data_IF_825596835384
#
_entry.id   IF_825596835384
#
_cell.length_a   1.000
_cell.length_b   1.000
_cell.length_c   1.000
_cell.angle_alpha   90.00
_cell.angle_beta   90.00
_cell.angle_gamma   90.00
#
_symmetry.space_group_name_H-M   'P 1'
#
loop_
_entity.id
_entity.type
_entity.pdbx_description
1 polymer ?
#
# COMPACT_ATOMS: atom_id res chain seq x y z
N UNK A 1 1.34 47.41 5.04
CA UNK A 1 0.11 46.42 3.09
C UNK A 1 -0.71 47.19 3.48
N UNK A 2 -0.70 47.50 2.21
CA UNK A 2 -1.72 48.15 1.48
C UNK A 2 -3.33 47.56 1.31
N UNK A 3 -3.82 48.18 1.53
CA UNK A 3 -5.28 46.81 0.94
C UNK A 3 -5.18 46.74 -0.82
N UNK A 4 -5.21 45.97 -1.21
CA UNK A 4 -5.51 45.51 -2.62
C UNK A 4 -7.14 45.19 -2.87
N UNK A 5 -7.41 46.31 -3.83
CA UNK A 5 -8.69 45.96 -4.07
C UNK A 5 -9.42 44.94 -5.38
N UNK A 6 -9.85 44.27 -5.46
CA UNK A 6 -9.99 43.06 -6.36
C UNK A 6 -10.72 43.48 -7.83
N UNK A 7 -9.90 43.05 -8.50
CA UNK A 7 -10.43 43.70 -9.70
C UNK A 7 -11.75 43.32 -10.23
N UNK A 8 -12.59 41.71 -9.88
CA UNK A 8 -13.41 41.43 -10.27
C UNK A 8 -14.67 41.77 -9.20
N UNK A 9 -14.79 42.02 -7.85
CA UNK A 9 -15.43 42.30 -7.13
C UNK A 9 -15.41 44.10 -6.54
N UNK A 10 -14.51 44.71 -7.25
CA UNK A 10 -14.44 45.93 -6.41
C UNK A 10 -13.91 46.04 -5.16
N UNK A 11 -13.72 45.16 -4.14
CA UNK A 11 -13.68 45.38 -2.52
C UNK A 11 -12.44 45.14 -2.45
N UNK A 12 -11.91 45.66 -0.93
CA UNK A 12 -10.59 46.29 -0.56
C UNK A 12 -10.31 44.77 0.29
N UNK A 13 -9.36 43.96 0.01
CA UNK A 13 -9.30 42.81 0.58
C UNK A 13 -7.85 42.66 1.13
N UNK A 14 -7.27 41.90 1.92
CA UNK A 14 -6.00 41.82 2.58
C UNK A 14 -5.38 40.26 2.31
N UNK A 15 -6.10 39.80 1.50
CA UNK A 15 -5.60 38.37 1.13
C UNK A 15 -5.71 38.47 -0.37
N UNK A 16 -4.78 37.63 -1.01
CA UNK A 16 -4.96 37.09 -2.65
C UNK A 16 -4.93 34.91 -2.44
N UNK A 17 -5.80 34.60 -2.98
CA UNK A 17 -7.21 35.05 -4.08
C UNK A 17 -8.10 35.91 -2.64
N UNK A 18 -9.23 36.87 -3.71
CA UNK A 18 -10.29 37.12 -2.98
C UNK A 18 -11.38 36.77 -2.27
N UNK A 19 -11.85 36.39 -1.26
CA UNK A 19 -12.48 35.28 -0.64
C UNK A 19 -14.00 35.14 -1.22
N UNK A 20 -14.86 36.59 -1.55
CA UNK A 20 -15.68 36.84 -2.37
C UNK A 20 -15.80 36.02 -3.61
N UNK A 21 -14.70 36.69 -4.44
CA UNK A 21 -14.94 36.44 -6.26
C UNK A 21 -14.05 34.75 -6.18
N UNK A 22 -14.00 34.22 -5.56
CA UNK A 22 -12.81 32.54 -5.14
C UNK A 22 -13.73 31.89 -4.99
N UNK A 23 -15.18 31.76 -4.92
CA UNK A 23 -16.38 30.88 -4.38
C UNK A 23 -15.73 29.39 -3.57
N UNK A 24 -15.54 29.58 -2.75
CA UNK A 24 -15.04 27.96 -2.31
C UNK A 24 -15.30 26.81 -2.78
N UNK A 25 -15.98 27.06 -4.16
CA UNK A 25 -16.17 25.61 -4.99
C UNK A 25 -14.93 25.43 -6.08
N UNK A 26 -13.72 26.29 -5.70
CA UNK A 26 -12.64 26.13 -6.11
C UNK A 26 -11.57 25.46 -4.59
N UNK A 27 -11.54 25.08 -3.15
CA UNK A 27 -11.72 24.10 -2.41
C UNK A 27 -12.28 23.09 -3.13
N UNK A 28 -11.76 22.31 -4.32
CA UNK A 28 -11.98 21.34 -4.94
C UNK A 28 -12.29 20.33 -4.03
N UNK A 29 -13.75 19.71 -4.59
CA UNK A 29 -14.13 18.67 -3.83
C UNK A 29 -13.18 17.51 -3.36
N UNK A 30 -12.73 17.09 -2.29
CA UNK A 30 -11.67 16.64 -2.30
C UNK A 30 -11.68 15.55 -3.55
N UNK A 31 -10.62 15.08 -4.07
CA UNK A 31 -10.40 14.79 -5.26
C UNK A 31 -10.83 12.91 -5.09
N UNK A 32 -11.66 12.53 -5.26
CA UNK A 32 -12.17 11.33 -4.83
C UNK A 32 -10.71 9.95 -5.20
N UNK A 33 -10.31 10.18 -5.88
CA UNK A 33 -8.40 9.86 -5.82
C UNK A 33 -7.81 10.11 -4.70
N UNK A 34 -7.65 11.11 -3.78
CA UNK A 34 -7.62 11.06 -2.56
C UNK A 34 -8.40 10.36 -1.55
N UNK A 35 -9.22 10.37 -1.86
CA UNK A 35 -10.11 9.40 -0.33
C UNK A 35 -9.49 7.92 -0.33
N UNK A 36 -9.15 7.92 -1.78
CA UNK A 36 -8.80 5.96 -1.76
C UNK A 36 -7.55 6.17 -2.01
N UNK A 37 -6.29 7.08 -2.02
CA UNK A 37 -5.22 6.83 -1.69
C UNK A 37 -4.48 6.30 -0.32
N UNK A 38 -3.37 5.44 0.09
CA UNK A 38 -3.07 4.94 1.32
C UNK A 38 -2.16 5.59 1.53
N UNK A 39 -2.03 5.38 2.73
CA UNK A 39 -0.88 5.59 4.19
C UNK A 39 0.51 6.16 2.99
N UNK A 40 1.67 7.00 3.38
CA UNK A 40 2.92 6.69 3.02
C UNK A 40 3.55 5.85 3.40
N UNK A 41 3.92 4.53 2.93
CA UNK A 41 5.17 3.75 3.31
C UNK A 41 6.03 3.05 2.31
N UNK A 42 7.46 3.70 2.75
CA UNK A 42 8.53 3.65 1.82
C UNK A 42 8.32 4.13 1.29
N UNK A 43 8.13 5.95 1.33
CA UNK A 43 8.59 7.00 0.66
C UNK A 43 7.35 7.79 0.00
N UNK A 44 6.36 6.36 -0.34
CA UNK A 44 5.38 6.65 -1.56
C UNK A 44 3.94 6.36 -1.10
N UNK A 45 2.85 6.85 -1.59
CA UNK A 45 1.13 7.01 -1.64
C UNK A 45 0.58 5.88 -2.83
N UNK A 46 0.00 5.18 -2.21
CA UNK A 46 -0.48 4.44 -3.52
C UNK A 46 -1.89 5.17 -3.54
N UNK A 47 -2.27 5.47 -4.99
CA UNK A 47 -3.10 5.78 -5.30
C UNK A 47 -4.84 5.14 -5.08
N UNK A 48 -4.64 3.75 -5.37
CA UNK A 48 -5.90 2.97 -4.61
C UNK A 48 -5.48 1.73 -3.45
N UNK A 49 -5.46 2.65 -2.06
CA UNK A 49 -5.00 1.50 -1.07
C UNK A 49 -6.26 0.36 -0.71
N UNK A 50 -5.80 -1.04 -0.93
CA UNK A 50 -6.91 -1.67 -0.22
C UNK A 50 -7.78 -1.45 1.32
N UNK A 51 -6.77 -0.85 2.12
CA UNK A 51 -7.06 -0.92 3.27
C UNK A 51 -7.50 -2.15 4.19
N UNK A 52 -6.97 -3.37 3.61
CA UNK A 52 -7.46 -4.87 3.96
C UNK A 52 -7.01 -5.02 5.57
N UNK A 53 -7.67 -5.42 6.61
CA UNK A 53 -7.02 -6.18 7.58
C UNK A 53 -6.74 -7.58 7.29
N UNK A 54 -5.70 -8.27 7.37
CA UNK A 54 -5.12 -9.34 6.81
C UNK A 54 -4.88 -10.28 7.71
N UNK A 55 -5.83 -11.63 7.29
CA UNK A 55 -5.77 -12.21 8.26
C UNK A 55 -4.13 -13.26 8.44
N UNK A 56 -3.70 -13.05 9.70
CA UNK A 56 -1.88 -13.66 9.70
C UNK A 56 -1.72 -15.00 9.70
N UNK A 57 -2.54 -15.78 10.36
CA UNK A 57 -2.66 -17.61 10.25
C UNK A 57 -3.18 -17.90 8.62
N UNK A 58 -3.59 -17.13 8.04
CA UNK A 58 -4.17 -17.69 6.74
C UNK A 58 -2.91 -17.17 5.55
N UNK A 59 -2.34 -15.89 5.99
CA UNK A 59 -0.93 -16.08 5.12
C UNK A 59 -0.28 -16.40 5.23
N UNK A 60 0.31 -16.76 6.43
CA UNK A 60 1.15 -17.97 7.19
C UNK A 60 0.94 -19.13 6.16
N UNK A 61 -0.04 -19.95 6.43
CA UNK A 61 -1.03 -21.27 5.11
C UNK A 61 -0.61 -20.99 4.26
N UNK A 62 -0.83 -20.11 3.44
CA UNK A 62 -0.80 -20.03 1.83
C UNK A 62 0.30 -19.28 1.31
N UNK A 63 0.82 -18.55 1.84
CA UNK A 63 2.63 -18.16 1.57
C UNK A 63 3.17 -19.20 1.66
N UNK A 64 4.51 -19.18 0.25
CA UNK A 64 5.65 -20.00 0.57
C UNK A 64 6.31 -19.98 2.28
N UNK A 65 6.02 -19.41 3.24
CA UNK A 65 6.27 -20.22 4.36
C UNK A 65 5.41 -20.57 5.21
N UNK A 66 4.21 -21.19 4.47
CA UNK A 66 3.78 -22.73 4.65
C UNK A 66 4.14 -23.96 5.23
N UNK A 67 4.83 -24.56 4.60
CA UNK A 67 5.24 -25.25 5.49
C UNK A 67 6.71 -25.34 6.75
N UNK A 68 7.05 -23.97 6.65
CA UNK A 68 7.71 -23.94 7.79
C UNK A 68 7.17 -23.66 8.92
N UNK A 69 5.80 -22.96 8.68
CA UNK A 69 4.70 -22.41 10.01
C UNK A 69 3.95 -24.14 10.02
N UNK A 70 3.55 -24.75 9.14
CA UNK A 70 3.81 -26.10 9.85
C UNK A 70 4.48 -27.02 10.82
N UNK A 71 5.53 -27.06 10.05
CA UNK A 71 7.45 -27.65 10.80
C UNK A 71 6.81 -26.86 12.49
N UNK A 72 6.67 -25.32 12.50
CA UNK A 72 6.87 -24.77 14.09
C UNK A 72 5.79 -25.24 14.29
N UNK A 73 4.36 -25.33 14.23
CA UNK A 73 3.29 -25.92 14.87
C UNK A 73 3.81 -27.05 15.44
N UNK A 74 4.28 -28.37 14.54
CA UNK A 74 4.71 -29.35 15.40
C UNK A 74 5.64 -29.56 16.66
N UNK A 75 6.63 -28.28 16.25
CA UNK A 75 7.40 -28.01 16.99
C UNK A 75 6.58 -28.05 18.19
N UNK A 76 6.25 -26.56 18.07
CA UNK A 76 5.28 -26.10 19.19
C UNK A 76 4.36 -27.22 20.13
N UNK A 77 3.58 -28.47 19.25
CA UNK A 77 3.34 -29.59 19.80
C UNK A 77 4.18 -30.24 20.87
N UNK A 78 5.50 -30.77 19.90
CA UNK A 78 6.18 -31.62 21.19
C UNK A 78 6.68 -31.04 22.48
N UNK A 79 6.90 -29.56 22.32
CA UNK A 79 7.58 -28.36 23.51
C UNK A 79 6.27 -28.53 24.23
N UNK A 80 5.25 -28.12 24.03
CA UNK A 80 3.84 -28.74 25.04
C UNK A 80 3.66 -30.47 25.54
N UNK A 81 3.91 -31.11 24.57
CA UNK A 81 4.04 -32.43 25.51
C UNK A 81 4.80 -32.64 26.35
N UNK A 82 6.13 -32.04 25.93
CA UNK A 82 7.28 -32.25 26.82
C UNK A 82 7.14 -31.60 28.03
N UNK A 83 6.33 -30.72 28.29
CA UNK A 83 5.93 -29.85 29.65
C UNK A 83 4.71 -30.10 30.52
N UNK A 84 3.90 -30.98 29.78
CA UNK A 84 3.08 -31.91 30.18
C UNK A 84 3.06 -33.37 31.28
N UNK A 85 4.35 -33.76 30.24
CA UNK A 85 5.06 -35.04 30.50
C UNK A 85 6.45 -34.84 31.60
N UNK A 86 6.65 -33.71 32.18
CA UNK A 86 7.23 -33.03 33.45
C UNK A 86 8.79 -33.14 32.53
N UNK A 87 9.41 -33.13 31.57
CA UNK A 87 10.59 -32.70 31.07
C UNK A 87 10.50 -31.50 30.99
N UNK A 88 11.00 -30.92 32.00
CA UNK A 88 11.80 -29.35 32.02
C UNK A 88 12.57 -29.20 31.64
N UNK A 89 13.59 -30.01 31.59
CA UNK A 89 14.59 -29.30 30.49
C UNK A 89 14.72 -29.75 28.99
N UNK A 90 13.75 -30.62 28.46
CA UNK A 90 13.43 -30.90 27.37
C UNK A 90 13.06 -29.90 27.20
N UNK A 91 11.48 -29.90 27.54
CA UNK A 91 10.48 -28.53 27.29
C UNK A 91 11.47 -27.07 27.33
N UNK A 92 12.16 -26.57 27.87
CA UNK A 92 12.74 -25.63 28.24
C UNK A 92 13.74 -25.21 26.85
N UNK A 93 14.52 -25.94 26.94
CA UNK A 93 15.24 -26.51 25.14
C UNK A 93 14.93 -25.97 23.80
N UNK A 94 13.41 -26.67 24.28
CA UNK A 94 12.73 -26.73 22.70
C UNK A 94 11.34 -25.78 22.50
N UNK A 95 11.31 -24.91 23.99
CA UNK A 95 10.89 -23.58 24.27
C UNK A 95 11.61 -22.51 23.51
N UNK A 96 12.62 -22.30 23.16
CA UNK A 96 13.81 -21.51 23.24
C UNK A 96 13.85 -21.22 21.49
N UNK A 97 13.94 -22.20 20.26
CA UNK A 97 13.39 -21.68 19.12
C UNK A 97 12.14 -21.63 18.96
N UNK A 98 10.74 -22.31 19.66
CA UNK A 98 9.45 -22.21 19.09
C UNK A 98 9.18 -20.34 19.66
N UNK A 99 9.58 -19.66 20.23
CA UNK A 99 9.52 -18.34 20.81
C UNK A 99 10.43 -17.69 19.90
N UNK A 100 11.48 -17.80 19.40
CA UNK A 100 12.97 -17.41 18.13
C UNK A 100 11.72 -17.01 16.88
N UNK A 101 11.54 -18.65 16.14
CA UNK A 101 10.57 -18.85 15.32
C UNK A 101 9.56 -17.76 15.38
N UNK A 102 8.35 -18.20 16.71
CA UNK A 102 7.19 -17.39 16.46
C UNK A 102 7.09 -15.80 16.64
N UNK A 103 8.26 -15.09 17.08
CA UNK A 103 8.53 -13.82 17.16
C UNK A 103 9.12 -13.44 15.84
N UNK A 104 9.90 -14.20 15.27
CA UNK A 104 10.34 -14.03 13.37
C UNK A 104 9.00 -13.99 12.33
N UNK A 105 8.54 -14.79 12.92
CA UNK A 105 6.86 -14.85 11.98
C UNK A 105 5.77 -13.80 12.37
N UNK A 106 5.73 -13.06 13.83
CA UNK A 106 4.66 -12.19 14.25
C UNK A 106 5.84 -10.61 13.29
N UNK A 107 6.67 -10.47 13.31
CA UNK A 107 7.41 -9.32 12.76
C UNK A 107 6.78 -9.65 11.38
N UNK A 108 7.56 -10.57 10.93
CA UNK A 108 7.07 -10.66 9.10
C UNK A 108 5.40 -10.74 8.95
N UNK A 109 4.47 -11.18 9.40
CA UNK A 109 3.32 -10.94 9.33
C UNK A 109 2.83 -9.32 9.88
N UNK A 110 3.38 -8.98 10.78
CA UNK A 110 2.77 -7.19 11.02
C UNK A 110 3.19 -6.13 9.74
N UNK A 111 4.69 -6.94 9.69
CA UNK A 111 5.26 -6.13 8.07
C UNK A 111 4.21 -6.08 6.72
N UNK A 112 3.83 -7.34 6.90
CA UNK A 112 2.84 -7.89 5.26
C UNK A 112 1.57 -7.03 5.57
N UNK A 113 1.43 -7.16 7.04
CA UNK A 113 -0.26 -6.43 7.01
C UNK A 113 0.04 -5.12 7.03
N UNK A 114 1.06 -3.96 7.14
CA UNK A 114 1.16 -2.82 6.54
C UNK A 114 0.92 -2.75 4.97
N UNK A 115 1.89 -3.70 4.61
CA UNK A 115 1.33 -3.96 3.07
C UNK A 115 0.14 -3.66 2.17
N UNK A 116 -0.41 -4.49 3.07
CA UNK A 116 -1.98 -5.32 2.82
C UNK A 116 -3.00 -3.97 2.84
N UNK A 117 -2.49 -2.86 4.37
CA UNK A 117 -3.32 -2.24 4.55
C UNK A 117 -2.66 -0.62 3.62
N UNK A 118 -1.63 -0.32 2.89
CA UNK A 118 -1.16 0.54 2.49
C UNK A 118 -0.92 0.68 0.81
N UNK A 119 -0.03 -1.07 0.81
CA UNK A 119 0.01 -1.01 -1.04
C UNK A 119 -1.39 -0.53 -1.73
N UNK A 120 -0.37 -0.38 -3.41
CA UNK A 120 -1.11 -0.54 -4.40
C UNK A 120 -1.93 -1.58 -4.93
N UNK A 121 -3.24 -1.27 -4.94
CA UNK A 121 -4.17 -2.56 -5.66
C UNK A 121 -3.68 -2.87 -7.32
N UNK A 122 -3.46 -3.63 -7.79
CA UNK A 122 -3.14 -4.18 -9.13
C UNK A 122 -3.97 -4.94 -9.41
N UNK A 123 -4.12 -4.91 -10.71
CA UNK A 123 -5.27 -6.34 -11.78
C UNK A 123 -4.16 -7.66 -11.96
N UNK A 124 -4.28 -8.75 -11.37
CA UNK A 124 -3.76 -10.21 -11.82
C UNK A 124 -4.19 -10.93 -12.96
N UNK A 125 -3.40 -11.80 -13.28
CA UNK A 125 -4.21 -12.72 -14.44
C UNK A 125 -3.47 -13.82 -14.26
N UNK A 126 -3.75 -15.10 -14.00
CA UNK A 126 -3.02 -16.61 -13.89
C UNK A 126 -3.00 -16.66 -15.70
N UNK A 127 -1.75 -17.37 -15.31
CA UNK A 127 -0.83 -17.37 -17.04
C UNK A 127 -0.23 -18.69 -17.38
N UNK A 128 -0.23 -19.82 -16.17
CA UNK A 128 -0.11 -20.72 -16.21
C UNK A 128 -0.42 -21.30 -15.21
N UNK A 129 -0.98 -22.98 -15.34
CA UNK A 129 -1.69 -23.76 -13.78
C UNK A 129 0.05 -24.70 -13.50
N UNK A 130 0.70 -24.90 -14.04
CA UNK A 130 1.64 -25.92 -13.70
C UNK A 130 3.13 -25.42 -14.32
N UNK A 131 4.17 -25.02 -13.53
CA UNK A 131 3.96 -24.27 -12.43
C UNK A 131 2.40 -23.08 -12.29
N UNK A 132 1.58 -22.94 -11.31
CA UNK A 132 1.06 -22.05 -10.66
C UNK A 132 1.71 -20.78 -11.19
N UNK A 133 1.32 -19.95 -11.93
CA UNK A 133 2.26 -18.44 -12.48
C UNK A 133 0.92 -17.61 -12.71
N UNK A 134 0.87 -16.46 -12.40
CA UNK A 134 0.45 -15.21 -12.54
C UNK A 134 1.24 -13.89 -12.96
N UNK A 135 0.49 -13.51 -14.29
CA UNK A 135 1.03 -11.99 -14.25
C UNK A 135 0.32 -10.63 -13.54
N UNK A 136 0.66 -9.95 -13.15
CA UNK A 136 0.22 -8.34 -12.93
C UNK A 136 0.94 -7.54 -13.49
N UNK A 137 0.16 -6.23 -13.81
CA UNK A 137 0.44 -4.82 -13.83
C UNK A 137 0.45 -3.57 -12.94
N UNK A 138 1.01 -3.07 -13.04
CA UNK A 138 2.00 -2.02 -11.88
C UNK A 138 2.03 -0.39 -12.75
N UNK A 139 1.57 0.72 -11.98
CA UNK A 139 1.75 1.90 -12.41
C UNK A 139 3.10 2.37 -11.71
N UNK A 140 4.38 2.04 -12.18
CA UNK A 140 5.96 2.71 -11.90
C UNK A 140 6.05 3.60 -11.59
N UNK A 141 5.30 4.95 -11.99
CA UNK A 141 5.51 6.11 -11.96
C UNK A 141 5.36 6.69 -10.50
N UNK A 142 6.83 7.78 -10.48
CA UNK A 142 6.89 8.21 -9.51
C UNK A 142 6.71 9.76 -10.00
N UNK A 143 6.59 10.73 -8.20
CA UNK A 143 5.99 12.31 -8.86
C UNK A 143 6.93 12.94 -9.36
N UNK A 144 8.29 12.08 -9.70
CA UNK A 144 9.69 12.78 -10.73
C UNK A 144 9.71 12.42 -11.81
N UNK A 145 8.89 11.24 -12.82
CA UNK A 145 9.38 10.54 -13.73
C UNK A 145 8.24 10.62 -14.34
N UNK A 146 8.00 10.07 -16.15
CA UNK A 146 7.58 10.22 -16.83
C UNK A 146 6.56 8.70 -16.76
N UNK A 147 5.28 8.66 -17.06
CA UNK A 147 4.01 7.80 -17.23
C UNK A 147 4.20 6.38 -17.48
N UNK A 148 5.09 5.63 -16.75
CA UNK A 148 5.15 4.08 -17.04
C UNK A 148 4.22 3.08 -16.60
N UNK A 149 4.36 2.23 -17.09
CA UNK A 149 3.65 0.76 -16.32
C UNK A 149 4.62 -0.35 -16.74
N UNK A 150 4.44 -1.32 -15.42
CA UNK A 150 5.27 -2.71 -15.24
C UNK A 150 4.52 -3.45 -15.43
N UNK A 151 5.04 -4.57 -16.51
CA UNK A 151 4.41 -6.34 -15.54
C UNK A 151 5.11 -7.23 -15.37
N UNK A 152 4.73 -7.74 -14.23
CA UNK A 152 5.96 -8.86 -13.20
C UNK A 152 5.15 -10.29 -13.58
N UNK A 153 6.04 -11.55 -13.99
CA UNK A 153 5.41 -12.51 -13.39
C UNK A 153 5.86 -13.19 -12.31
N UNK A 154 5.00 -13.93 -11.24
CA UNK A 154 5.01 -14.84 -10.15
C UNK A 154 4.91 -16.21 -10.12
N UNK A 155 5.30 -16.59 -9.52
CA UNK A 155 5.14 -17.92 -9.16
C UNK A 155 4.12 -17.75 -7.95
N UNK A 156 3.44 -19.20 -7.69
CA UNK A 156 2.82 -19.18 -6.77
C UNK A 156 1.87 -20.75 -6.12
N UNK A 157 2.30 -21.58 -4.92
CA UNK A 157 1.93 -22.49 -4.88
C UNK A 157 0.70 -22.64 -4.96
N UNK A 158 -0.63 -22.28 -4.65
CA UNK A 158 -1.58 -22.38 -4.97
C UNK A 158 -2.23 -20.51 -4.75
N UNK A 159 -3.69 -20.63 -5.30
CA UNK A 159 -4.30 -19.22 -5.93
C UNK A 159 -5.72 -19.74 -4.43
N UNK A 160 -6.14 -19.36 -3.47
CA UNK A 160 -6.98 -19.25 -2.86
C UNK A 160 -8.21 -18.50 -3.18
N UNK A 161 -9.21 -19.03 -2.75
CA UNK A 161 -10.96 -18.56 -3.64
C UNK A 161 -11.30 -18.45 -4.91
N UNK A 162 -9.91 -17.85 -5.62
CA UNK A 162 -10.22 -17.71 -7.24
C UNK A 162 -9.90 -18.97 -8.04
N UNK A 163 -10.42 -19.24 -9.03
CA UNK A 163 -10.04 -20.07 -9.72
C UNK A 163 -8.70 -20.11 -10.15
N UNK A 164 -8.25 -21.34 -9.97
CA UNK A 164 -6.61 -21.70 -11.42
C UNK A 164 -6.70 -22.12 -12.39
N UNK A 165 -7.58 -21.75 -13.07
CA UNK A 165 -7.81 -21.11 -14.62
C UNK A 165 -6.62 -20.02 -15.22
N UNK A 166 -6.15 -20.53 -16.59
CA UNK A 166 -5.63 -19.69 -17.31
C UNK A 166 -6.73 -18.97 -17.93
N UNK A 167 -5.94 -17.48 -17.38
CA UNK A 167 -7.06 -16.46 -17.91
C UNK A 167 -7.98 -15.52 -16.66
N UNK A 168 -8.18 -16.71 -15.30
CA UNK A 168 -8.90 -16.35 -14.79
C UNK A 168 -8.18 -14.61 -13.92
N UNK A 169 -8.74 -14.08 -13.95
CA UNK A 169 -8.33 -12.07 -13.16
C UNK A 169 -8.55 -11.97 -11.68
N UNK A 170 -7.62 -11.83 -10.54
CA UNK A 170 -7.91 -11.55 -9.27
C UNK A 170 -7.17 -10.37 -9.05
N UNK A 171 -7.22 -9.58 -7.75
CA UNK A 171 -7.17 -8.23 -7.09
C UNK A 171 -5.26 -8.99 -6.31
N UNK A 172 -4.90 -8.42 -6.70
CA UNK A 172 -3.55 -7.92 -5.98
C UNK A 172 -3.47 -6.89 -5.25
N UNK A 173 -2.48 -7.11 -4.18
CA UNK A 173 -1.42 -5.60 -3.91
C UNK A 173 0.01 -5.98 -4.15
N UNK A 174 0.48 -4.69 -4.29
CA UNK A 174 1.66 -4.46 -5.00
C UNK A 174 2.24 -3.93 -4.24
N UNK A 175 3.55 -4.04 -3.80
CA UNK A 175 4.36 -2.87 -2.70
C UNK A 175 5.73 -3.09 -3.93
N UNK A 176 6.65 -1.72 -3.91
CA UNK A 176 7.30 -1.19 -4.99
C UNK A 176 8.99 -0.94 -3.80
N UNK A 177 9.98 -1.09 -4.44
CA UNK A 177 11.13 -0.86 -4.12
C UNK A 177 12.02 0.23 -5.02
N UNK A 178 12.50 1.13 -4.21
CA UNK A 178 13.15 2.30 -4.85
C UNK A 178 14.12 1.73 -5.79
N UNK A 179 14.64 2.32 -6.63
CA UNK A 179 15.79 2.17 -7.53
C UNK A 179 17.25 3.22 -6.95
N UNK A 180 18.18 3.37 -7.67
CA UNK A 180 19.13 4.33 -7.62
C UNK A 180 18.67 5.47 -8.16
N UNK A 181 17.64 5.57 -9.31
CA UNK A 181 16.96 6.44 -10.06
C UNK A 181 15.77 6.72 -8.82
N UNK A 182 15.44 8.08 -8.85
CA UNK A 182 14.18 8.46 -8.13
C UNK A 182 12.90 8.90 -9.21
N UNK A 183 13.08 8.54 -10.49
CA UNK A 183 12.19 8.85 -11.61
C UNK A 183 10.95 7.95 -12.14
N UNK A 184 11.29 6.46 -11.58
CA UNK A 184 10.48 5.91 -11.76
C UNK A 184 11.02 4.57 -10.31
N UNK A 185 9.59 3.60 -9.93
CA UNK A 185 9.82 2.17 -9.06
C UNK A 185 11.29 1.28 -10.15
N UNK A 186 11.73 1.01 -8.98
CA UNK A 186 12.69 0.15 -10.09
C UNK A 186 12.56 -2.04 -9.91
N UNK A 187 11.26 -1.73 -8.81
CA UNK A 187 11.06 -3.44 -8.59
C UNK A 187 9.63 -2.64 -8.48
N UNK A 188 8.60 -3.84 -8.32
CA UNK A 188 7.27 -4.15 -7.56
C UNK A 188 7.21 -5.84 -7.74
N UNK A 189 6.48 -5.83 -6.48
CA UNK A 189 6.43 -7.73 -5.95
C UNK A 189 4.79 -7.79 -5.65
N UNK A 190 4.43 -8.51 -6.91
CA UNK A 190 2.51 -8.15 -6.84
C UNK A 190 2.34 -9.63 -5.20
N UNK A 191 1.47 -9.38 -4.72
CA UNK A 191 0.62 -10.56 -4.22
C UNK A 191 -1.03 -10.58 -4.13
N UNK A 192 -1.07 -11.71 -4.27
CA UNK A 192 -2.94 -12.00 -4.08
C UNK A 192 -3.42 -11.55 -3.02
N UNK A 193 -4.52 -10.83 -3.29
CA UNK A 193 -5.59 -10.03 -2.17
C UNK A 193 -6.01 -11.43 -1.21
N UNK A 194 -6.02 -12.53 -1.50
CA UNK A 194 -6.86 -13.89 -1.51
C UNK A 194 -5.88 -14.39 -0.38
N UNK A 195 -4.36 -14.36 -0.06
CA UNK A 195 -3.45 -14.88 0.63
C UNK A 195 -4.18 -14.21 2.23
N UNK A 196 -4.58 -12.91 1.95
CA UNK A 196 -4.87 -12.08 3.35
C UNK A 196 -6.24 -12.29 3.27
N UNK A 197 -7.01 -12.60 2.74
CA UNK A 197 -8.42 -12.61 3.03
C UNK A 197 -9.21 -13.90 2.43
N UNK A 198 -9.99 -14.33 3.25
CA UNK A 198 -10.83 -15.71 2.60
C UNK A 198 -12.80 -15.12 2.04
N UNK A 199 -12.96 -13.60 2.46
CA UNK A 199 -13.91 -12.90 2.38
C UNK A 199 -14.34 -12.67 1.09
N UNK A 200 -15.02 -13.07 -0.48
CA UNK A 200 -15.34 -12.63 -1.53
C UNK A 200 -15.66 -11.51 -1.60
N UNK A 201 -16.79 -11.28 -0.69
CA UNK A 201 -17.39 -9.54 -0.73
C UNK A 201 -16.81 -8.32 -0.53
N UNK A 202 -15.20 -9.13 0.33
CA UNK A 202 -14.72 -7.70 0.54
C UNK A 202 -13.46 -8.13 -1.08
N UNK A 203 -13.14 -8.98 -1.15
CA UNK A 203 -12.53 -9.33 -2.89
C UNK A 203 -13.29 -8.66 -3.77
N UNK A 204 -14.47 -8.81 -3.93
CA UNK A 204 -15.48 -8.87 -5.26
C UNK A 204 -14.52 -6.58 -4.87
N UNK A 205 -15.16 -6.13 -3.72
CA UNK A 205 -15.75 -4.97 -3.39
C UNK A 205 -14.04 -4.34 -4.09
N UNK A 206 -12.81 -4.76 -3.56
CA UNK A 206 -11.63 -4.69 -4.06
C UNK A 206 -11.15 -4.44 -5.56
N UNK A 207 -11.77 -5.51 -6.09
CA UNK A 207 -11.79 -5.47 -7.76
C UNK A 207 -12.77 -4.79 -8.53
N UNK A 208 -13.88 -4.24 -7.99
CA UNK A 208 -14.61 -2.87 -8.08
C UNK A 208 -13.79 -1.79 -8.25
N UNK A 209 -13.30 -1.64 -7.05
CA UNK A 209 -11.97 -0.50 -7.05
C UNK A 209 -11.12 -0.34 -8.12
N UNK A 210 -10.35 -1.48 -8.66
CA UNK A 210 -9.61 -1.47 -9.61
C UNK A 210 -10.51 -0.99 -10.70
N UNK A 211 -11.54 -1.39 -10.99
CA UNK A 211 -12.05 -0.85 -11.94
C UNK A 211 -11.99 -2.52 -13.43
N UNK A 212 -13.16 -2.51 -14.07
CA UNK A 212 -12.60 -3.77 -15.09
C UNK A 212 -12.44 -3.13 -16.29
N UNK A 213 -12.12 -1.63 -16.70
CA UNK A 213 -11.27 -1.21 -17.54
C UNK A 213 -9.63 -1.64 -17.77
N UNK A 214 -9.07 -1.88 -16.50
CA UNK A 214 -7.47 -1.96 -16.10
C UNK A 214 -7.14 -3.84 -15.96
N UNK A 215 -8.44 -4.57 -15.93
CA UNK A 215 -8.08 -5.77 -16.20
C UNK A 215 -8.83 -6.46 -17.56
N UNK A 216 -9.68 -5.55 -17.98
CA UNK A 216 -9.62 -5.57 -19.57
C UNK A 216 -8.09 -5.27 -20.37
N UNK A 217 -7.49 -4.35 -20.26
CA UNK A 217 -6.35 -4.17 -20.59
C UNK A 217 -5.41 -4.94 -20.22
N UNK A 218 -5.24 -5.82 -19.10
CA UNK A 218 -4.73 -6.90 -18.93
C UNK A 218 -4.37 -7.90 -19.54
N UNK A 219 -6.09 -8.40 -19.64
CA UNK A 219 -6.45 -9.73 -20.70
C UNK A 219 -6.19 -9.24 -22.23
N UNK A 220 -6.14 -7.90 -22.67
CA UNK A 220 -5.71 -7.78 -24.15
C UNK A 220 -4.02 -8.02 -23.95
N UNK A 221 -3.70 -7.76 -23.21
CA UNK A 221 -1.95 -7.82 -22.97
C UNK A 221 -1.46 -9.53 -23.15
N UNK A 222 -2.51 -10.05 -22.29
CA UNK A 222 -2.33 -11.73 -22.41
C UNK A 222 -2.70 -11.95 -23.50
N UNK A 223 -3.93 -12.14 -24.32
CA UNK A 223 -4.30 -12.33 -25.69
C UNK A 223 -3.14 -11.83 -26.91
N UNK A 224 -2.62 -10.85 -26.20
CA UNK A 224 -1.54 -10.52 -27.72
C UNK A 224 -0.09 -11.10 -27.50
N UNK A 225 0.11 -11.77 -26.19
CA UNK A 225 1.44 -12.70 -25.96
C UNK A 225 2.13 -11.38 -25.58
N UNK A 226 2.35 -10.69 -24.82
CA UNK A 226 3.10 -9.55 -24.68
C UNK A 226 3.28 -9.17 -23.25
N UNK A 227 3.52 -10.74 -22.52
CA UNK A 227 3.38 -11.20 -21.22
C UNK A 227 5.10 -11.43 -20.85
N UNK A 228 5.33 -10.88 -19.79
CA UNK A 228 6.72 -11.62 -19.23
C UNK A 228 6.71 -12.98 -19.47
N UNK A 229 8.06 -13.53 -20.12
CA UNK A 229 8.14 -15.04 -20.23
C UNK A 229 8.52 -15.89 -19.39
N UNK A 230 9.44 -15.37 -17.96
CA UNK A 230 10.33 -15.77 -17.02
C UNK A 230 10.03 -14.93 -15.69
N UNK A 231 9.78 -15.67 -14.67
CA UNK A 231 9.57 -15.04 -13.33
C UNK A 231 10.66 -13.67 -13.04
N UNK A 232 11.70 -13.59 -13.83
CA UNK A 232 12.98 -13.19 -13.21
C UNK A 232 13.09 -11.77 -14.50
N UNK A 233 11.34 -11.43 -15.21
CA UNK A 233 11.40 -10.80 -16.59
C UNK A 233 10.45 -9.86 -15.91
N UNK A 234 10.58 -8.42 -16.16
CA UNK A 234 10.14 -7.27 -15.58
C UNK A 234 9.75 -6.62 -17.20
N UNK A 235 8.62 -6.39 -17.93
CA UNK A 235 8.01 -6.08 -19.39
C UNK A 235 7.35 -4.71 -18.91
N UNK A 236 8.58 -3.70 -19.32
CA UNK A 236 8.02 -2.48 -19.46
C UNK A 236 7.17 -1.62 -20.34
N UNK A 237 5.87 -0.65 -20.18
CA UNK A 237 4.89 -0.25 -20.76
C UNK A 237 4.74 0.89 -21.22
N UNK A 238 4.98 1.55 -21.88
CA UNK A 238 4.51 2.96 -22.08
C UNK A 238 3.09 3.09 -21.83
N UNK A 239 2.79 4.57 -21.83
CA UNK A 239 1.18 5.08 -21.73
C UNK A 239 -0.24 4.61 -22.70
N UNK A 240 1.09 3.95 -23.91
CA UNK A 240 0.10 3.41 -24.89
C UNK A 240 -0.51 1.65 -25.07
N UNK A 241 0.52 0.89 -24.16
CA UNK A 241 0.57 -0.38 -23.84
C UNK A 241 1.41 -1.03 -24.61
N UNK A 242 2.46 -0.15 -25.30
CA UNK A 242 3.75 -0.93 -25.70
C UNK A 242 4.62 -1.19 -25.15
N UNK A 243 5.52 -2.22 -25.62
CA UNK A 243 6.78 -2.68 -24.92
C UNK A 243 7.49 -1.79 -25.51
N UNK A 244 8.16 -1.28 -23.97
CA UNK A 244 9.28 -0.69 -24.32
C UNK A 244 10.70 -0.93 -24.04
N UNK A 245 10.61 -1.69 -22.93
CA UNK A 245 11.94 -2.72 -22.72
C UNK A 245 11.64 -3.61 -21.99
N UNK A 246 12.27 -4.69 -21.83
CA UNK A 246 12.39 -5.94 -21.22
C UNK A 246 13.62 -5.91 -20.25
N UNK A 247 13.44 -6.11 -18.91
CA UNK A 247 14.33 -6.20 -17.85
C UNK A 247 14.85 -6.97 -17.34
N UNK A 248 15.88 -7.48 -17.06
CA UNK A 248 16.14 -9.17 -16.03
C UNK A 248 16.28 -8.49 -14.97
N UNK A 249 15.80 -8.69 -13.51
CA UNK A 249 15.52 -8.77 -12.30
C UNK A 249 16.99 -9.74 -11.47
N UNK A 250 17.22 -10.47 -12.20
CA UNK A 250 18.66 -11.32 -12.28
C UNK A 250 19.95 -10.47 -12.29
N UNK A 251 20.32 -9.94 -13.09
CA UNK A 251 21.55 -9.21 -13.42
C UNK A 251 21.70 -7.96 -13.06
N UNK A 252 20.82 -7.03 -12.03
CA UNK A 252 20.93 -5.78 -11.14
C UNK A 252 21.56 -6.90 -9.56
N UNK A 253 21.15 -7.84 -9.17
CA UNK A 253 21.52 -8.74 -7.88
C UNK A 253 23.34 -8.31 -7.84
N UNK A 254 24.04 -7.92 -8.66
CA UNK A 254 25.79 -8.30 -8.62
C UNK A 254 25.82 -6.86 -8.07
N UNK A 255 26.25 -6.53 -7.06
CA UNK A 255 27.22 -5.36 -6.85
C UNK A 255 28.38 -5.70 -7.62
N UNK A 256 28.89 -4.57 -8.03
CA UNK A 256 30.34 -4.71 -8.71
C UNK A 256 31.17 -4.73 -7.54
N UNK A 257 32.27 -6.00 -7.58
CA UNK A 257 33.28 -6.08 -6.41
C UNK A 257 33.99 -5.33 -6.46
N UNK A 258 34.02 -4.13 -5.77
CA UNK A 258 35.29 -3.41 -5.26
C UNK A 258 35.27 -1.96 -5.22
N UNK A 259 33.57 -1.74 -5.27
CA UNK A 259 33.62 -0.62 -4.52
C UNK A 259 32.75 -0.15 -3.31
N UNK A 260 33.77 0.45 -1.53
CA UNK A 260 33.07 0.54 -1.12
C UNK A 260 31.98 1.66 -0.67
N UNK A 261 31.03 1.37 -0.31
CA UNK A 261 29.74 2.46 -0.32
C UNK A 261 30.21 3.91 0.65
N UNK A 262 30.62 4.68 -0.48
CA UNK A 262 30.42 6.55 0.34
C UNK A 262 28.95 6.88 0.99
N UNK A 263 29.40 6.60 2.13
CA UNK A 263 28.26 7.28 3.47
C UNK A 263 27.80 8.42 3.27
N UNK A 264 26.12 8.33 3.11
CA UNK A 264 25.44 9.24 2.50
C UNK A 264 25.02 9.94 4.24
N UNK A 265 25.66 11.23 2.97
CA UNK A 265 25.51 12.27 4.32
C UNK A 265 24.09 12.86 3.97
N UNK A 266 23.45 12.71 5.20
CA UNK A 266 21.93 13.30 5.56
C UNK A 266 22.09 14.48 5.04
N UNK A 267 21.23 15.00 3.63
CA UNK A 267 20.57 16.20 3.15
C UNK A 267 19.94 16.61 4.62
N UNK A 268 20.76 17.81 5.18
CA UNK A 268 20.31 18.54 6.40
C UNK A 268 18.85 19.00 5.92
N UNK A 269 17.55 18.34 6.72
CA UNK A 269 16.34 19.05 6.84
C UNK A 269 16.04 20.17 7.30
N UNK A 270 15.90 21.46 7.17
CA UNK A 270 15.37 22.49 7.60
C UNK A 270 14.64 22.12 8.78
N UNK A 271 15.11 22.71 10.02
CA UNK A 271 14.26 22.54 10.69
C UNK A 271 12.75 23.16 11.11
N UNK A 272 11.58 22.39 10.89
CA UNK A 272 10.12 22.31 10.27
C UNK A 272 9.88 23.68 12.38
N UNK A 273 9.31 24.97 11.47
CA UNK A 273 9.46 25.48 12.78
C UNK A 273 7.64 25.07 13.16
N UNK A 274 7.54 25.23 14.46
CA UNK A 274 6.48 24.99 15.12
C UNK A 274 5.32 25.57 14.43
N UNK A 275 3.95 25.04 14.17
CA UNK A 275 2.86 26.19 13.84
C UNK A 275 2.49 26.85 14.95
N UNK A 276 2.20 28.10 14.74
CA UNK A 276 2.15 29.31 15.54
C UNK A 276 0.51 29.22 16.15
N UNK A 277 1.23 28.76 17.57
CA UNK A 277 -0.52 28.53 18.27
C UNK A 277 -1.68 29.24 17.88
N UNK A 278 -2.81 28.75 17.88
CA UNK A 278 -4.12 29.10 17.46
C UNK A 278 -4.51 30.42 18.66
N UNK A 279 -5.03 31.59 17.65
CA UNK A 279 -5.23 32.40 18.53
C UNK A 279 -6.77 32.68 19.50
N UNK A 280 -6.50 32.73 20.34
CA UNK A 280 -7.86 32.50 21.17
C UNK A 280 -8.90 33.43 20.78
N UNK A 281 -10.20 32.92 20.96
CA UNK A 281 -11.42 33.73 20.36
C UNK A 281 -11.37 34.77 21.70
N UNK A 282 -11.71 36.24 20.77
CA UNK A 282 -12.05 37.74 21.78
C UNK A 282 -13.60 36.85 22.58
N UNK A 283 -13.41 36.84 24.22
CA UNK A 283 -14.49 36.90 25.30
C UNK A 283 -15.69 37.68 24.03
N UNK A 284 -16.72 37.52 24.82
CA UNK A 284 -18.00 38.46 24.23
C UNK A 284 -18.32 39.08 25.29
N UNK A 285 -18.46 40.40 25.17
CA UNK A 285 -18.91 41.47 26.12
C UNK A 285 -19.93 41.13 27.14
N UNK A 286 -20.40 41.39 28.35
CA UNK A 286 -21.45 40.90 28.77
C UNK A 286 -23.15 41.74 28.33
N UNK A 287 -23.44 40.80 28.42
CA UNK A 287 -25.17 41.16 27.84
C UNK A 287 -26.08 41.47 29.28
N UNK A 288 -26.73 43.18 29.08
CA UNK A 288 -27.37 43.43 30.23
C UNK A 288 -28.30 42.42 30.59
N UNK A 289 -28.51 41.96 32.33
CA UNK A 289 -29.81 41.28 32.61
C UNK A 289 -30.58 42.03 32.90
N UNK A 290 -31.64 41.94 32.34
CA UNK A 290 -33.02 42.92 32.50
C UNK A 290 -33.55 42.52 33.31
N UNK A 291 -34.09 43.08 34.96
CA UNK A 291 -34.89 42.98 36.39
C UNK A 291 -35.79 41.99 36.19
N UNK A 292 -35.57 40.88 36.91
CA UNK A 292 -36.43 39.80 37.32
C UNK A 292 -38.13 40.75 37.40
N UNK A 293 -38.90 40.72 36.96
CA UNK A 293 -40.58 40.56 37.07
C UNK A 293 -41.03 39.78 37.98
N UNK A 294 -41.55 40.37 39.07
CA UNK A 294 -42.30 39.65 40.35
C UNK A 294 -43.38 39.11 39.66
N UNK A 295 -43.98 37.91 39.76
CA UNK A 295 -45.25 37.31 39.67
C UNK A 295 -46.13 37.16 40.87
N UNK A 296 -47.17 38.10 41.51
CA UNK A 296 -48.42 38.25 42.39
C UNK A 296 -48.85 36.37 42.50
N UNK A 297 -48.95 37.15 43.87
CA UNK A 297 -49.86 36.09 44.70
C UNK A 297 -51.44 35.58 44.55
N UNK A 298 -51.77 34.81 43.95
CA UNK A 298 -53.35 34.59 44.57
C UNK A 298 -53.44 33.38 44.56
#
# INVERSE_FOLDING_TARGET
MHPFKCPDCGEESSASPCPKCSPAAERGAPDPRLEHAGDIVNGTRAACAPRLRMNPLRYLWFSLLGPFFRCWLVLVAFTTGAFVLHWWVVGGLLALPVVAVGLLLGLMTWRTSVVYHNGLLTPGIVVSTNPLEFVAVANMSTDFGPHCWAMCRVDIARLPVHGEAVGTTFPCVSFFSEGEELDRWEKFTPQPLSFGTGNRKVLDAQRAKIGESEFTELQQFFAAGKIPKTTDEMVWLDAGGNVTGVESLAKRQSPPAGVPPPLPSKPSRPPLQPPAPPSLPSEPSPVPVDPLVDPVRE
#
